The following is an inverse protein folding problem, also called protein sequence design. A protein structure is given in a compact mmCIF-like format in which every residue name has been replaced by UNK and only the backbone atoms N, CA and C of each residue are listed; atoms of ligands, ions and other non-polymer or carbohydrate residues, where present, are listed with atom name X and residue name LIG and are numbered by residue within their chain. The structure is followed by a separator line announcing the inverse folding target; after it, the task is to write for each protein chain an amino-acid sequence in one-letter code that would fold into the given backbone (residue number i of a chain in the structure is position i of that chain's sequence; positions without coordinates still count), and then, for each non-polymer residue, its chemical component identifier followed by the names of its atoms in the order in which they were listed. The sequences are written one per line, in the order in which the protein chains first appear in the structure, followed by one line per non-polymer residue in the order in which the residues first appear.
data_IF_341784237452
#
_entry.id   IF_341784237452
#
_cell.length_a   1.000
_cell.length_b   1.000
_cell.length_c   1.000
_cell.angle_alpha   90.00
_cell.angle_beta   90.00
_cell.angle_gamma   90.00
#
_symmetry.space_group_name_H-M   'P 1'
#
loop_
_entity.id
_entity.type
_entity.pdbx_description
1 polymer ?
#
# COMPACT_ATOMS: atom_id res chain seq x y z
N UNK A 1 -4.38 26.73 -7.72
CA UNK A 1 -4.65 25.43 -7.90
C UNK A 1 -3.54 24.40 -7.93
N UNK A 2 -2.97 24.38 -6.48
CA UNK A 2 -1.91 22.88 -6.17
C UNK A 2 -1.35 22.23 -7.59
N UNK A 3 -0.40 22.07 -8.27
CA UNK A 3 0.19 20.86 -8.95
C UNK A 3 1.48 20.72 -8.81
N UNK A 4 1.43 19.44 -8.18
CA UNK A 4 2.48 18.38 -7.35
C UNK A 4 2.60 18.06 -6.31
N UNK A 5 2.14 17.16 -5.51
CA UNK A 5 2.36 16.41 -4.32
C UNK A 5 3.24 15.27 -4.38
N UNK A 6 3.86 15.35 -5.77
CA UNK A 6 4.80 13.88 -6.11
C UNK A 6 6.12 14.21 -7.21
N UNK A 7 7.22 13.56 -7.01
CA UNK A 7 8.39 13.49 -7.38
C UNK A 7 8.28 12.37 -8.77
N UNK A 8 8.74 12.71 -9.81
CA UNK A 8 9.18 11.62 -10.62
C UNK A 8 10.80 11.66 -11.19
N UNK A 9 11.42 10.60 -10.30
CA UNK A 9 12.69 10.63 -10.81
C UNK A 9 12.84 9.83 -12.45
N UNK A 10 14.17 9.91 -12.95
CA UNK A 10 14.14 9.15 -14.46
C UNK A 10 16.01 9.15 -13.76
N UNK A 11 15.88 8.06 -13.04
CA UNK A 11 17.63 7.41 -13.13
C UNK A 11 18.25 6.94 -14.40
N UNK A 12 19.78 7.50 -13.73
CA UNK A 12 21.02 6.68 -15.01
C UNK A 12 21.04 4.99 -14.37
N UNK A 13 20.41 4.09 -15.15
CA UNK A 13 20.49 2.85 -14.20
C UNK A 13 21.71 2.16 -14.51
N UNK A 14 22.97 2.59 -15.49
CA UNK A 14 24.25 2.24 -15.64
C UNK A 14 24.99 2.69 -13.70
N UNK A 15 24.15 3.69 -13.38
CA UNK A 15 25.23 4.14 -12.10
C UNK A 15 24.36 4.14 -11.08
N UNK A 16 22.87 3.92 -11.05
CA UNK A 16 22.25 4.08 -9.89
C UNK A 16 20.92 2.73 -9.82
N UNK A 17 21.10 1.92 -9.12
CA UNK A 17 20.12 1.00 -8.99
C UNK A 17 19.11 2.24 -8.55
N UNK A 18 17.40 1.28 -9.18
CA UNK A 18 16.37 1.85 -9.16
C UNK A 18 16.16 1.84 -7.25
N UNK A 19 16.00 0.54 -6.93
CA UNK A 19 15.40 0.11 -5.53
C UNK A 19 16.52 0.72 -4.26
N UNK A 20 17.87 0.55 -4.63
CA UNK A 20 18.70 0.96 -4.17
C UNK A 20 18.34 2.44 -3.87
N UNK A 21 17.87 3.18 -4.90
CA UNK A 21 17.76 5.02 -4.72
C UNK A 21 16.15 5.01 -3.77
N UNK A 22 15.33 4.37 -3.90
CA UNK A 22 14.30 4.06 -3.32
C UNK A 22 14.45 4.25 -1.96
N UNK A 23 15.35 2.86 -1.72
CA UNK A 23 15.35 2.21 0.06
C UNK A 23 16.37 3.81 0.37
N UNK A 24 17.33 4.52 0.02
CA UNK A 24 18.26 5.27 0.17
C UNK A 24 17.03 6.81 0.69
N UNK A 25 15.89 7.46 -0.68
CA UNK A 25 15.60 7.59 -0.25
C UNK A 25 14.49 7.96 0.93
N UNK A 26 13.93 6.68 1.27
CA UNK A 26 13.07 6.49 2.40
C UNK A 26 13.47 6.77 3.39
N UNK A 27 14.66 5.39 3.83
CA UNK A 27 15.52 5.69 4.55
C UNK A 27 16.18 7.74 5.19
N UNK A 28 16.51 8.25 4.47
CA UNK A 28 16.45 9.42 4.82
C UNK A 28 15.49 10.55 4.63
N UNK A 29 14.32 9.72 4.51
CA UNK A 29 12.64 10.50 4.47
C UNK A 29 12.45 11.43 5.15
N UNK A 30 12.83 10.80 6.62
CA UNK A 30 12.47 11.69 8.37
C UNK A 30 13.25 12.98 8.29
N UNK A 31 14.68 12.94 7.56
CA UNK A 31 15.79 13.86 7.99
C UNK A 31 15.47 15.26 7.02
N UNK A 32 14.81 14.66 5.75
CA UNK A 32 15.12 15.54 4.37
C UNK A 32 13.97 16.96 4.96
N UNK A 33 12.82 16.84 5.08
CA UNK A 33 11.99 17.26 5.32
C UNK A 33 12.55 18.53 6.16
N UNK A 34 13.01 18.34 7.38
CA UNK A 34 13.85 19.20 8.25
C UNK A 34 14.97 20.07 7.58
N UNK A 35 15.39 19.72 6.60
CA UNK A 35 16.35 20.79 6.00
C UNK A 35 16.30 21.13 4.61
N UNK A 36 15.38 20.32 4.14
CA UNK A 36 14.46 21.22 2.57
C UNK A 36 13.19 21.44 2.51
N UNK A 37 12.73 21.31 3.72
CA UNK A 37 11.06 22.18 3.79
C UNK A 37 10.97 23.53 4.32
N UNK A 38 10.30 24.34 3.42
CA UNK A 38 9.99 25.41 2.99
C UNK A 38 8.23 25.88 3.74
N UNK A 39 8.34 26.69 4.72
CA UNK A 39 6.78 26.91 5.07
C UNK A 39 6.48 26.45 6.19
N UNK A 40 5.83 27.33 7.39
CA UNK A 40 5.79 27.18 8.43
C UNK A 40 4.50 26.59 9.00
N UNK A 41 3.31 26.73 7.87
CA UNK A 41 1.89 25.66 8.19
C UNK A 41 1.89 24.62 7.52
N UNK A 42 2.44 24.21 6.08
CA UNK A 42 2.39 22.87 5.45
C UNK A 42 3.96 23.08 4.93
N UNK A 43 4.49 21.57 6.01
CA UNK A 43 5.99 21.07 4.92
C UNK A 43 5.46 20.89 3.48
N UNK A 44 6.79 21.43 2.84
CA UNK A 44 6.44 21.41 1.23
C UNK A 44 7.92 21.30 0.84
N UNK A 45 8.54 20.13 0.08
CA UNK A 45 9.82 20.47 -0.36
C UNK A 45 9.30 20.72 -2.18
N UNK A 46 10.01 22.19 -2.39
CA UNK A 46 10.29 22.66 -3.75
C UNK A 46 11.17 21.66 -4.82
N UNK A 47 10.79 21.77 -6.11
CA UNK A 47 11.55 21.00 -6.62
C UNK A 47 13.01 21.09 -6.77
N UNK A 48 13.46 22.92 -6.83
CA UNK A 48 14.67 23.08 -6.55
C UNK A 48 15.26 22.50 -5.14
N UNK A 49 14.91 22.53 -3.97
CA UNK A 49 15.24 21.49 -2.99
C UNK A 49 15.08 20.29 -3.41
N UNK A 50 14.50 20.24 -3.48
CA UNK A 50 14.25 18.04 -3.85
C UNK A 50 15.93 18.34 -4.87
N UNK A 51 16.25 18.57 -5.91
CA UNK A 51 17.28 18.61 -7.20
C UNK A 51 18.45 19.03 -5.74
N UNK A 52 18.62 19.94 -5.02
CA UNK A 52 19.75 20.09 -4.34
C UNK A 52 19.93 18.56 -3.44
N UNK A 53 19.13 17.71 -3.38
CA UNK A 53 19.34 16.41 -2.23
C UNK A 53 20.76 16.46 -3.10
N UNK A 54 21.88 16.12 -2.02
CA UNK A 54 22.97 14.89 -2.30
C UNK A 54 22.59 13.59 -2.09
N UNK A 55 22.61 12.68 -2.53
CA UNK A 55 22.22 11.37 -3.05
C UNK A 55 24.03 9.87 -2.45
N UNK A 56 24.18 9.73 -1.42
CA UNK A 56 25.57 9.25 -2.00
C UNK A 56 25.26 7.95 -2.70
N UNK A 57 26.33 7.41 -4.04
CA UNK A 57 26.15 6.72 -5.04
C UNK A 57 27.57 5.74 -4.54
N UNK A 58 27.28 4.81 -4.17
CA UNK A 58 28.41 3.68 -3.78
C UNK A 58 28.63 2.92 -5.71
N UNK A 59 29.64 1.87 -5.86
CA UNK A 59 29.37 1.26 -6.75
C UNK A 59 28.19 0.42 -6.87
N UNK A 60 27.61 -0.48 -8.69
CA UNK A 60 26.85 -0.80 -8.57
C UNK A 60 26.85 -2.31 -8.10
N UNK A 61 27.97 -3.01 -7.61
CA UNK A 61 27.88 -4.05 -7.09
C UNK A 61 27.86 -3.98 -5.41
N UNK A 62 28.13 -2.72 -5.00
CA UNK A 62 28.18 -2.28 -4.15
C UNK A 62 26.62 -2.12 -3.31
N UNK A 63 25.80 -0.98 -4.10
CA UNK A 63 24.05 -1.03 -4.61
C UNK A 63 23.20 -2.34 -4.89
N UNK A 64 23.73 -3.06 -5.02
CA UNK A 64 23.20 -4.48 -5.17
C UNK A 64 23.24 -5.36 -4.14
N UNK A 65 24.74 -4.90 -3.37
CA UNK A 65 24.69 -6.05 -2.20
C UNK A 65 24.07 -5.35 -1.03
N UNK A 66 23.38 -4.21 -0.85
CA UNK A 66 22.98 -3.53 0.18
C UNK A 66 21.39 -4.12 0.19
N UNK A 67 20.88 -3.81 -1.51
CA UNK A 67 19.59 -4.50 -1.34
C UNK A 67 19.41 -5.70 -1.05
N UNK A 68 20.34 -6.26 -1.43
CA UNK A 68 20.20 -8.05 -1.16
C UNK A 68 20.13 -7.99 0.00
N UNK A 69 20.72 -7.62 0.74
CA UNK A 69 20.82 -7.70 2.52
C UNK A 69 19.41 -7.55 2.98
N UNK A 70 18.88 -6.34 2.63
CA UNK A 70 17.77 -5.59 3.10
C UNK A 70 16.77 -6.57 2.71
N UNK A 71 16.60 -6.69 1.64
CA UNK A 71 15.31 -7.83 1.16
C UNK A 71 15.46 -9.09 2.11
N UNK A 72 16.50 -9.90 2.18
CA UNK A 72 16.85 -10.84 3.22
C UNK A 72 16.02 -10.79 4.34
N UNK A 73 17.00 -9.97 5.33
CA UNK A 73 16.49 -9.70 6.60
C UNK A 73 14.95 -9.21 6.52
N UNK A 74 14.26 -8.25 5.59
CA UNK A 74 12.66 -7.97 5.81
C UNK A 74 11.59 -9.11 4.84
N UNK A 75 12.59 -10.30 4.43
CA UNK A 75 11.91 -11.38 4.23
C UNK A 75 10.66 -11.74 4.69
N UNK A 76 11.24 -12.32 5.70
CA UNK A 76 10.14 -12.67 6.73
C UNK A 76 9.03 -11.92 7.51
N UNK A 77 9.29 -10.44 7.38
CA UNK A 77 8.06 -9.79 7.69
C UNK A 77 7.41 -9.23 6.48
N UNK A 78 7.67 -9.87 4.96
CA UNK A 78 7.00 -9.67 3.97
C UNK A 78 6.04 -10.50 3.78
N UNK A 79 6.74 -11.78 4.13
CA UNK A 79 6.22 -12.99 4.21
C UNK A 79 4.82 -12.93 5.32
N UNK A 80 5.43 -12.97 6.44
CA UNK A 80 4.10 -12.37 7.51
C UNK A 80 2.65 -11.11 7.50
N UNK A 81 3.17 -10.29 6.66
CA UNK A 81 2.69 -9.46 6.11
C UNK A 81 1.60 -10.22 4.73
N UNK A 82 1.90 -10.77 3.67
CA UNK A 82 1.35 -11.31 3.06
C UNK A 82 -0.03 -12.52 3.29
N UNK A 83 0.93 -13.12 4.51
CA UNK A 83 -0.04 -13.89 5.35
C UNK A 83 -1.57 -13.68 5.70
N UNK A 84 -1.05 -12.76 6.32
CA UNK A 84 -1.90 -11.83 6.89
C UNK A 84 -3.05 -11.00 6.44
N UNK A 85 -2.63 -10.60 5.23
CA UNK A 85 -3.42 -9.94 4.43
C UNK A 85 -4.20 -11.04 3.31
N UNK A 86 -3.35 -12.18 3.85
CA UNK A 86 -4.64 -13.24 2.67
C UNK A 86 -5.32 -13.93 3.94
N UNK A 87 -5.29 -13.49 5.60
CA UNK A 87 -5.97 -14.01 6.18
C UNK A 87 -7.21 -13.12 6.26
N UNK A 88 -6.90 -11.86 6.41
CA UNK A 88 -8.20 -10.78 5.77
C UNK A 88 -9.17 -10.87 5.03
N UNK A 89 -8.70 -11.73 3.76
CA UNK A 89 -9.34 -12.01 2.84
C UNK A 89 -10.74 -13.31 2.81
N UNK A 90 -9.51 -14.13 3.60
CA UNK A 90 -10.62 -15.42 3.68
C UNK A 90 -11.83 -14.90 5.04
N UNK A 91 -11.66 -13.96 5.77
CA UNK A 91 -12.23 -13.55 6.69
C UNK A 91 -13.77 -13.05 6.24
N UNK A 92 -13.18 -11.88 4.77
CA UNK A 92 -14.26 -11.50 4.32
C UNK A 92 -15.43 -12.15 3.35
N UNK A 93 -14.55 -13.24 2.67
CA UNK A 93 -15.14 -14.51 2.02
C UNK A 93 -16.00 -14.93 3.09
N UNK A 94 -15.47 -15.47 4.13
CA UNK A 94 -16.43 -16.35 5.61
C UNK A 94 -17.79 -15.47 5.74
N UNK A 95 -16.92 -13.81 5.78
CA UNK A 95 -18.29 -13.20 6.21
C UNK A 95 -19.48 -13.60 5.31
N UNK A 96 -19.31 -12.83 4.66
CA UNK A 96 -19.80 -12.62 3.21
C UNK A 96 -20.65 -14.06 2.76
N UNK A 97 -20.09 -14.96 2.86
CA UNK A 97 -20.77 -16.46 2.70
C UNK A 97 -21.76 -16.57 4.04
N UNK A 98 -21.29 -16.28 5.19
CA UNK A 98 -22.10 -16.59 6.48
C UNK A 98 -23.35 -15.76 6.13
N UNK A 99 -22.92 -14.51 5.96
CA UNK A 99 -24.69 -13.56 5.57
C UNK A 99 -25.18 -14.07 4.63
N UNK A 100 -24.90 -14.73 3.38
CA UNK A 100 -25.59 -15.19 2.29
C UNK A 100 -26.58 -16.64 2.82
N UNK A 101 -25.66 -17.10 3.70
CA UNK A 101 -26.33 -18.46 4.34
C UNK A 101 -27.58 -18.15 5.25
N UNK A 102 -27.08 -17.09 6.20
CA UNK A 102 -28.18 -16.99 7.18
C UNK A 102 -29.75 -16.41 6.14
N UNK A 103 -29.16 -15.35 5.07
CA UNK A 103 -30.62 -15.06 4.69
C UNK A 103 -31.08 -15.85 3.88
N UNK A 104 -30.96 -16.91 3.19
CA UNK A 104 -31.47 -17.70 2.69
C UNK A 104 -31.47 -18.96 3.54
N UNK A 105 -31.68 -18.63 4.64
CA UNK A 105 -32.37 -19.77 5.92
C UNK A 105 -31.06 -20.96 5.59
N UNK A 106 -30.25 -21.26 5.37
CA UNK A 106 -29.69 -22.14 5.51
C UNK A 106 -28.95 -22.08 6.18
N UNK A 107 -28.91 -21.41 7.36
CA UNK A 107 -28.20 -21.38 8.58
C UNK A 107 -29.23 -20.32 9.45
N UNK A 108 -29.65 -20.88 10.67
CA UNK A 108 -30.96 -20.62 11.29
C UNK A 108 -30.17 -20.08 12.67
N UNK A 109 -30.15 -18.29 12.61
CA UNK A 109 -29.75 -17.96 14.27
C UNK A 109 -30.07 -17.07 14.84
N UNK A 110 -31.25 -17.76 15.13
CA UNK A 110 -32.51 -16.73 16.25
C UNK A 110 -32.45 -16.86 17.72
N UNK A 111 -32.03 -18.53 17.87
CA UNK A 111 -31.41 -18.35 18.89
C UNK A 111 -29.85 -18.89 19.71
N UNK A 112 -29.08 -17.66 18.98
CA UNK A 112 -27.71 -17.83 19.39
C UNK A 112 -27.24 -16.98 20.32
N UNK A 113 -27.24 -17.81 21.56
CA UNK A 113 -26.14 -16.65 22.54
C UNK A 113 -25.28 -16.00 22.02
N UNK A 114 -24.65 -14.93 22.39
CA UNK A 114 -23.83 -14.35 21.75
C UNK A 114 -23.08 -14.20 23.21
N UNK A 115 -21.74 -14.67 23.40
CA UNK A 115 -20.68 -14.16 24.04
C UNK A 115 -21.35 -12.53 24.41
N UNK A 116 -20.66 -12.60 25.72
CA UNK A 116 -20.58 -11.23 26.01
C UNK A 116 -19.26 -10.78 25.98
N UNK A 117 -19.27 -9.89 25.03
CA UNK A 117 -18.06 -9.54 24.40
C UNK A 117 -17.05 -8.29 25.37
N UNK A 118 -15.65 -8.80 25.96
CA UNK A 118 -15.26 -7.40 26.98
C UNK A 118 -14.96 -6.53 25.88
N UNK A 119 -15.15 -5.04 25.92
CA UNK A 119 -15.10 -3.91 25.36
C UNK A 119 -13.43 -3.89 25.27
N UNK A 120 -13.03 -4.71 24.67
CA UNK A 120 -11.27 -3.94 24.87
C UNK A 120 -11.18 -2.53 24.06
N UNK A 121 -11.20 -1.19 24.33
CA UNK A 121 -10.86 -0.19 23.87
C UNK A 121 -9.76 0.09 23.57
N UNK A 122 -10.30 -0.31 22.23
CA UNK A 122 -8.47 -0.02 21.49
C UNK A 122 -9.20 -0.54 19.44
N UNK A 123 -10.22 0.43 19.38
CA UNK A 123 -10.67 0.34 17.71
C UNK A 123 -11.18 1.67 17.27
N UNK A 124 -11.12 3.02 18.46
CA UNK A 124 -11.51 4.33 17.94
C UNK A 124 -10.81 4.80 16.90
N UNK A 125 -9.08 4.33 16.98
CA UNK A 125 -8.31 5.55 16.25
C UNK A 125 -8.24 4.87 14.79
N UNK A 126 -8.71 4.11 14.54
CA UNK A 126 -8.79 3.16 12.83
C UNK A 126 -9.49 3.80 12.09
N UNK A 127 -9.42 4.90 10.85
CA UNK A 127 -10.53 5.50 10.36
C UNK A 127 -10.66 4.70 9.10
N UNK A 128 -11.79 4.12 9.31
CA UNK A 128 -12.39 2.75 8.78
C UNK A 128 -13.12 3.52 7.82
N UNK A 129 -12.91 4.85 7.36
CA UNK A 129 -13.49 5.29 5.97
C UNK A 129 -12.49 6.33 4.72
N UNK A 130 -12.29 5.28 4.38
CA UNK A 130 -12.76 5.47 2.95
C UNK A 130 -11.98 4.79 1.70
N UNK A 131 -10.64 3.97 2.29
CA UNK A 131 -9.90 3.01 1.31
C UNK A 131 -9.85 1.50 0.78
N UNK A 132 -11.23 1.18 1.51
CA UNK A 132 -11.59 -0.39 1.04
C UNK A 132 -12.89 -0.45 0.39
N UNK A 133 -13.57 0.49 -0.28
CA UNK A 133 -14.53 0.37 -1.20
C UNK A 133 -13.63 1.05 -2.06
N UNK A 134 -12.72 1.41 -2.54
CA UNK A 134 -12.07 1.87 -4.33
C UNK A 134 -11.61 0.85 -4.63
N UNK A 135 -11.27 -0.29 -3.88
CA UNK A 135 -10.82 -1.64 -4.37
C UNK A 135 -11.63 -2.67 -4.67
N UNK A 136 -12.78 -2.74 -4.55
CA UNK A 136 -13.91 -3.18 -4.89
C UNK A 136 -14.56 -2.91 -6.28
N UNK A 137 -14.44 -1.86 -6.71
CA UNK A 137 -15.24 -1.14 -8.21
C UNK A 137 -13.99 -1.74 -9.51
N UNK A 138 -12.94 -2.72 -9.35
CA UNK A 138 -12.07 -3.10 -10.41
C UNK A 138 -11.96 -4.18 -11.04
N UNK A 139 -12.78 -4.91 -10.80
CA UNK A 139 -13.15 -6.43 -10.81
C UNK A 139 -14.45 -6.71 -11.39
N UNK A 140 -14.26 -6.71 -13.19
CA UNK A 140 -14.83 -7.54 -14.05
C UNK A 140 -16.46 -7.06 -14.58
N UNK A 141 -16.21 -6.24 -15.84
CA UNK A 141 -16.91 -6.47 -16.67
C UNK A 141 -16.29 -7.18 -18.15
N UNK A 142 -16.49 -8.55 -17.56
CA UNK A 142 -16.27 -9.44 -18.83
C UNK A 142 -17.77 -9.82 -19.39
N UNK A 143 -17.74 -9.73 -21.10
CA UNK A 143 -18.87 -10.09 -22.25
C UNK A 143 -19.03 -8.61 -22.77
N UNK A 144 -19.93 -8.89 -23.95
CA UNK A 144 -19.76 -9.94 -25.10
C UNK A 144 -19.28 -9.35 -26.27
N UNK A 145 -18.66 -10.36 -27.40
CA UNK A 145 -18.68 -10.34 -28.62
C UNK A 145 -19.76 -9.68 -29.12
N UNK A 146 -19.78 -9.43 -30.08
CA UNK A 146 -20.81 -9.64 -31.17
C UNK A 146 -20.07 -9.16 -32.72
N UNK A 147 -20.45 -10.08 -33.71
CA UNK A 147 -20.08 -9.95 -35.18
C UNK A 147 -21.05 -9.65 -35.94
N UNK A 148 -20.98 -8.31 -36.56
CA UNK A 148 -21.38 -8.36 -37.81
C UNK A 148 -21.04 -7.17 -38.76
N UNK A 149 -20.22 -8.29 -40.00
CA UNK A 149 -20.36 -7.26 -41.38
C UNK A 149 -21.17 -6.00 -42.05
N UNK A 150 -19.86 -5.45 -43.10
CA UNK A 150 -20.72 -4.54 -44.02
C UNK A 150 -21.65 -4.16 -43.99
N UNK A 151 -20.94 -2.73 -45.21
CA UNK A 151 -21.45 -2.64 -46.41
C UNK A 151 -20.37 -1.37 -46.95
#
# INVERSE_FOLDING_TARGET
MVKADCFRFRLFRQRLDPEFAALHLTATAVDAPFFLSTGATRQRINLQAMASRSVVVPPTQEQLAIVQLITNETSSLRLAISDADREIDLIREYRTRLIADVVTGKLDVRGAELPELEETAVLDDLDAGEDVAELAEETVDVEAVEEEDGD
#
